data_IF_068520208161
#
_entry.id   IF_068520208161
#
_cell.length_a   1.000
_cell.length_b   1.000
_cell.length_c   1.000
_cell.angle_alpha   90.00
_cell.angle_beta   90.00
_cell.angle_gamma   90.00
#
_symmetry.space_group_name_H-M   'P 1'
#
loop_
_entity.id
_entity.type
_entity.pdbx_description
1 polymer ?
#
# COMPACT_ATOMS: atom_id res chain seq x y z
N UNK A 1 -16.16 -6.68 0.97
CA UNK A 1 -15.54 -5.32 0.29
C UNK A 1 -13.92 -5.80 -0.12
N UNK A 2 -13.21 -6.03 1.53
CA UNK A 2 -11.80 -6.48 1.15
C UNK A 2 -11.43 -7.59 0.49
N UNK A 3 -11.99 -8.65 0.10
CA UNK A 3 -11.90 -9.61 -0.62
C UNK A 3 -11.91 -9.64 -1.67
N UNK A 4 -11.99 -8.62 -3.04
CA UNK A 4 -12.43 -8.19 -4.08
C UNK A 4 -11.43 -7.69 -4.57
N UNK A 5 -11.08 -6.53 -3.56
CA UNK A 5 -9.67 -5.50 -3.13
C UNK A 5 -8.61 -6.55 -3.90
N UNK A 6 -8.40 -7.49 -3.01
CA UNK A 6 -7.36 -8.64 -2.77
C UNK A 6 -7.33 -9.31 -4.43
N UNK A 7 -8.28 -9.98 -4.42
CA UNK A 7 -8.01 -10.81 -5.91
C UNK A 7 -8.36 -9.72 -7.26
N UNK A 8 -8.65 -8.66 -7.28
CA UNK A 8 -8.14 -7.74 -8.45
C UNK A 8 -6.68 -7.52 -8.24
N UNK A 9 -6.24 -7.22 -7.16
CA UNK A 9 -4.74 -7.12 -7.69
C UNK A 9 -3.80 -8.03 -7.66
N UNK A 10 -4.52 -9.60 -7.51
CA UNK A 10 -3.87 -10.41 -7.79
C UNK A 10 -3.98 -10.62 -9.17
N UNK A 11 -5.05 -10.18 -9.65
CA UNK A 11 -5.72 -10.11 -11.42
C UNK A 11 -4.60 -9.00 -12.41
N UNK A 12 -4.71 -8.35 -11.88
CA UNK A 12 -4.15 -7.35 -12.28
C UNK A 12 -2.84 -7.74 -12.21
N UNK A 13 -1.88 -8.49 -11.51
CA UNK A 13 -0.23 -8.05 -10.92
C UNK A 13 0.14 -9.77 -12.20
N UNK A 14 -1.18 -10.45 -11.75
CA UNK A 14 -1.06 -11.56 -13.59
C UNK A 14 -0.84 -11.24 -14.41
N UNK A 15 -1.69 -10.20 -14.91
CA UNK A 15 -1.56 -9.81 -16.56
C UNK A 15 -0.45 -8.81 -16.80
N UNK A 16 0.16 -8.13 -15.63
CA UNK A 16 0.81 -7.37 -15.88
C UNK A 16 2.65 -8.50 -15.61
N UNK A 17 1.97 -9.54 -15.38
CA UNK A 17 3.09 -10.92 -15.57
C UNK A 17 3.64 -11.02 -17.25
N UNK A 18 2.27 -11.44 -18.09
CA UNK A 18 2.62 -11.47 -18.72
C UNK A 18 3.23 -11.49 -19.84
N UNK A 19 3.92 -10.19 -19.86
CA UNK A 19 4.74 -10.01 -21.42
C UNK A 19 6.07 -10.62 -20.76
N UNK A 20 6.50 -10.98 -19.54
CA UNK A 20 7.65 -11.41 -19.27
C UNK A 20 7.89 -13.61 -19.66
N UNK A 21 5.97 -13.99 -19.81
CA UNK A 21 6.03 -15.15 -20.30
C UNK A 21 6.40 -15.35 -21.76
N UNK A 22 6.56 -14.25 -22.35
CA UNK A 22 6.68 -14.05 -24.03
C UNK A 22 8.18 -14.25 -24.31
N UNK A 23 9.50 -13.54 -23.22
CA UNK A 23 10.40 -13.19 -23.49
C UNK A 23 11.66 -14.95 -23.76
N UNK A 24 10.69 -15.58 -23.06
CA UNK A 24 10.96 -17.13 -22.73
C UNK A 24 11.11 -18.17 -24.02
N UNK A 25 11.95 -18.09 -24.75
CA UNK A 25 11.34 -19.28 -26.20
C UNK A 25 12.53 -20.50 -25.96
N UNK A 26 12.21 -21.65 -25.64
CA UNK A 26 12.42 -22.83 -26.00
C UNK A 26 12.68 -22.98 -26.91
N UNK A 27 14.21 -23.60 -27.64
CA UNK A 27 14.53 -24.35 -28.68
C UNK A 27 15.12 -25.50 -28.36
N UNK A 28 14.63 -26.93 -29.03
CA UNK A 28 15.21 -28.14 -28.76
C UNK A 28 16.53 -27.90 -29.52
N UNK A 29 17.49 -28.26 -29.09
CA UNK A 29 18.60 -28.43 -29.56
C UNK A 29 19.44 -29.85 -29.67
N UNK A 30 19.32 -30.02 -30.93
CA UNK A 30 20.18 -31.42 -31.15
C UNK A 30 22.15 -31.53 -31.07
N UNK A 31 22.52 -31.99 -30.14
CA UNK A 31 23.86 -32.18 -29.92
C UNK A 31 24.05 -33.52 -30.12
N UNK A 32 25.65 -33.52 -31.31
CA UNK A 32 25.71 -34.47 -31.78
C UNK A 32 27.26 -35.34 -30.53
N UNK A 33 27.23 -36.37 -29.70
CA UNK A 33 28.24 -36.65 -28.52
C UNK A 33 28.62 -37.79 -29.69
N UNK A 34 30.06 -37.71 -30.13
CA UNK A 34 31.36 -38.84 -30.41
C UNK A 34 31.74 -39.35 -29.22
N UNK A 35 30.97 -40.46 -29.00
CA UNK A 35 31.46 -41.30 -27.89
C UNK A 35 32.78 -41.96 -28.49
N UNK A 36 33.72 -41.64 -27.89
CA UNK A 36 35.37 -42.82 -28.32
C UNK A 36 34.45 -44.04 -28.39
N UNK A 37 35.18 -44.52 -29.58
CA UNK A 37 34.49 -45.44 -30.57
C UNK A 37 33.53 -46.14 -31.43
N UNK A 38 33.58 -44.98 -31.78
CA UNK A 38 32.62 -43.77 -33.68
C UNK A 38 31.18 -44.58 -33.07
N UNK A 39 30.59 -44.69 -32.07
CA UNK A 39 29.38 -44.70 -31.95
C UNK A 39 28.91 -42.90 -32.01
N UNK A 40 27.78 -42.85 -32.58
CA UNK A 40 27.30 -41.08 -32.32
C UNK A 40 25.95 -41.32 -32.02
N UNK A 41 25.49 -40.78 -30.58
CA UNK A 41 24.59 -40.77 -30.16
C UNK A 41 24.20 -39.31 -30.01
N UNK A 42 22.41 -39.54 -30.04
CA UNK A 42 21.99 -38.14 -30.18
C UNK A 42 21.29 -37.46 -29.34
N UNK A 43 21.41 -36.57 -28.18
CA UNK A 43 20.96 -35.57 -27.20
C UNK A 43 19.88 -34.78 -27.84
N UNK A 44 18.62 -35.16 -27.14
CA UNK A 44 18.03 -33.77 -27.38
C UNK A 44 17.85 -32.80 -25.92
N UNK A 45 18.29 -32.10 -26.11
CA UNK A 45 18.33 -30.73 -24.81
C UNK A 45 17.64 -29.52 -24.84
N UNK A 46 16.63 -28.95 -24.12
CA UNK A 46 15.89 -28.37 -24.28
C UNK A 46 16.71 -26.65 -23.77
N UNK A 47 17.21 -26.19 -24.86
CA UNK A 47 17.94 -24.75 -24.49
C UNK A 47 16.81 -23.80 -24.68
N UNK A 48 16.91 -22.91 -23.14
CA UNK A 48 16.11 -21.50 -23.23
C UNK A 48 16.82 -20.41 -23.92
N UNK A 49 16.27 -19.91 -24.62
CA UNK A 49 16.53 -18.88 -25.52
C UNK A 49 15.97 -17.35 -25.20
N UNK A 50 16.33 -16.39 -24.93
CA UNK A 50 16.33 -15.33 -24.48
C UNK A 50 15.83 -14.67 -26.02
N UNK A 51 15.08 -15.03 -27.12
CA UNK A 51 15.34 -14.18 -28.27
C UNK A 51 14.64 -12.91 -28.46
N UNK A 52 13.41 -12.86 -27.89
CA UNK A 52 12.66 -11.41 -27.79
C UNK A 52 13.64 -10.58 -26.77
N UNK A 53 14.23 -10.71 -26.15
CA UNK A 53 15.21 -9.96 -24.98
C UNK A 53 15.89 -9.63 -25.72
N UNK A 54 16.70 -9.94 -26.89
CA UNK A 54 17.84 -9.56 -27.32
C UNK A 54 17.43 -8.24 -28.24
N UNK A 55 15.99 -8.12 -28.38
CA UNK A 55 15.20 -6.87 -29.22
C UNK A 55 15.68 -5.95 -28.41
N UNK A 56 15.94 -4.81 -29.13
CA UNK A 56 16.17 -3.55 -28.43
C UNK A 56 15.04 -2.52 -28.30
N UNK A 57 13.92 -2.79 -29.25
CA UNK A 57 12.32 -2.57 -29.11
C UNK A 57 11.98 -3.68 -28.16
N UNK A 58 11.86 -4.11 -27.99
CA UNK A 58 11.24 -5.18 -26.61
C UNK A 58 11.81 -4.79 -25.70
N UNK A 59 13.11 -4.69 -25.41
CA UNK A 59 13.90 -4.29 -24.15
C UNK A 59 13.25 -2.83 -23.67
N UNK A 60 13.10 -1.83 -24.41
CA UNK A 60 13.14 -0.14 -24.46
C UNK A 60 11.42 -0.52 -23.69
N UNK A 61 10.36 -0.85 -25.03
CA UNK A 61 9.25 -1.09 -24.34
C UNK A 61 8.54 -1.56 -23.12
N UNK A 62 8.96 -2.87 -23.32
CA UNK A 62 8.86 -3.92 -21.92
C UNK A 62 9.44 -3.15 -20.56
N UNK A 63 10.99 -3.36 -20.65
CA UNK A 63 11.47 -3.20 -19.21
C UNK A 63 11.81 -1.60 -18.77
N UNK A 64 12.31 -0.60 -19.75
CA UNK A 64 12.51 0.01 -19.33
C UNK A 64 10.70 1.05 -19.46
N UNK A 65 9.90 1.20 -20.76
CA UNK A 65 8.69 2.02 -20.09
C UNK A 65 7.35 1.35 -18.95
N UNK A 66 7.20 0.22 -19.76
CA UNK A 66 5.80 -0.16 -18.86
C UNK A 66 6.78 -0.74 -17.44
N UNK A 67 7.87 -1.79 -17.47
CA UNK A 67 8.11 -1.80 -15.71
C UNK A 67 8.04 -0.50 -15.06
N UNK A 68 9.23 -0.07 -15.49
CA UNK A 68 9.59 1.54 -14.68
C UNK A 68 8.05 2.07 -14.50
N UNK A 69 7.28 2.51 -15.43
CA UNK A 69 6.13 3.07 -14.84
C UNK A 69 5.37 2.64 -13.69
N UNK A 70 5.10 1.09 -14.02
CA UNK A 70 3.75 0.71 -12.73
C UNK A 70 4.64 -0.06 -11.81
N UNK A 71 6.06 0.17 -11.81
CA UNK A 71 6.58 -0.80 -10.64
C UNK A 71 7.05 0.35 -9.53
N UNK A 72 7.14 1.57 -10.56
CA UNK A 72 7.90 2.65 -9.26
C UNK A 72 6.93 4.11 -9.61
N UNK A 73 6.97 3.88 -10.92
CA UNK A 73 6.85 5.47 -10.65
C UNK A 73 5.40 6.21 -10.05
N UNK A 74 4.67 5.19 -10.88
CA UNK A 74 2.88 5.08 -10.16
C UNK A 74 2.75 4.66 -8.94
N UNK A 75 3.44 3.56 -8.35
CA UNK A 75 3.27 3.76 -6.86
C UNK A 75 3.79 4.71 -6.29
N UNK A 76 5.01 5.40 -6.48
CA UNK A 76 5.64 6.29 -5.87
C UNK A 76 4.62 7.95 -5.64
N UNK A 77 4.09 8.19 -7.15
CA UNK A 77 3.30 9.31 -7.20
C UNK A 77 1.69 8.78 -6.34
N UNK A 78 1.13 7.83 -6.27
CA UNK A 78 0.15 7.33 -4.99
C UNK A 78 0.42 7.35 -4.01
N UNK A 79 1.91 7.11 -3.47
CA UNK A 79 2.68 7.32 -2.66
C UNK A 79 2.61 8.58 -1.69
N UNK A 80 3.13 9.81 -2.73
CA UNK A 80 3.61 10.22 -2.27
C UNK A 80 2.19 11.68 -2.18
N UNK A 81 1.04 11.36 -2.70
CA UNK A 81 -0.38 11.99 -3.20
C UNK A 81 -0.55 11.57 -1.95
N UNK A 82 -0.67 10.26 -1.44
CA UNK A 82 -1.94 9.71 -0.35
C UNK A 82 -1.03 10.89 1.02
N UNK A 83 0.38 10.55 1.13
CA UNK A 83 1.21 11.47 2.43
C UNK A 83 0.97 12.75 2.48
N UNK A 84 1.07 13.32 1.14
CA UNK A 84 0.16 15.05 1.58
C UNK A 84 -0.92 14.91 1.47
N UNK A 85 -1.92 13.97 1.16
CA UNK A 85 -3.91 14.26 1.87
C UNK A 85 -3.35 13.63 3.60
N UNK A 86 -2.81 12.87 3.63
CA UNK A 86 -2.22 12.07 5.35
C UNK A 86 -2.12 13.58 6.03
N UNK A 87 -0.89 14.09 5.55
CA UNK A 87 -0.50 15.29 6.05
C UNK A 87 -1.35 16.32 6.48
N UNK A 88 -2.11 16.64 5.46
CA UNK A 88 -3.56 17.63 5.38
C UNK A 88 -4.81 17.30 6.05
N UNK A 89 -4.77 16.19 6.13
CA UNK A 89 -6.09 15.63 7.36
C UNK A 89 -5.46 15.71 8.62
N UNK A 90 -4.25 15.01 9.24
CA UNK A 90 -3.30 15.38 10.25
C UNK A 90 -3.32 16.40 10.80
N UNK A 91 -3.21 17.36 9.96
CA UNK A 91 -2.89 18.85 10.26
C UNK A 91 -4.45 19.63 10.93
N UNK A 92 -5.55 19.57 9.69
CA UNK A 92 -6.44 19.80 9.82
C UNK A 92 -7.06 19.13 11.33
N UNK A 93 -6.85 17.94 11.55
CA UNK A 93 -7.13 17.28 12.87
C UNK A 93 -6.70 17.54 13.93
N UNK A 94 -5.56 18.27 14.20
CA UNK A 94 -4.81 18.92 15.17
C UNK A 94 -5.01 20.24 15.58
N UNK A 95 -5.28 21.17 14.21
CA UNK A 95 -5.95 22.55 15.08
C UNK A 95 -6.99 22.03 15.61
N UNK A 96 -7.79 21.45 15.36
CA UNK A 96 -9.08 21.27 15.62
C UNK A 96 -9.40 20.75 17.35
N UNK A 97 -8.09 19.80 17.41
CA UNK A 97 -7.82 19.54 18.81
C UNK A 97 -6.94 20.41 19.51
N UNK A 98 -6.61 21.39 19.07
CA UNK A 98 -6.01 22.48 19.76
C UNK A 98 -7.12 23.63 19.84
N UNK A 99 -7.73 24.02 19.36
CA UNK A 99 -8.98 24.64 19.04
C UNK A 99 -10.17 24.41 20.12
N UNK A 100 -10.20 22.89 20.70
CA UNK A 100 -11.13 22.09 21.94
C UNK A 100 -10.62 21.86 22.47
N UNK A 101 -9.15 21.77 22.84
CA UNK A 101 -8.45 21.39 24.15
C UNK A 101 -8.56 22.76 25.31
N UNK A 102 -8.47 24.01 24.70
CA UNK A 102 -8.51 25.11 25.53
C UNK A 102 -10.07 25.53 26.23
N UNK A 103 -10.99 25.34 25.18
CA UNK A 103 -12.23 25.01 25.78
C UNK A 103 -12.59 23.70 26.47
N UNK A 104 -12.03 23.13 26.40
CA UNK A 104 -11.93 22.02 27.48
C UNK A 104 -11.18 21.90 28.88
N UNK A 105 -10.39 22.51 28.70
CA UNK A 105 -9.81 22.98 29.94
C UNK A 105 -10.81 23.98 30.64
N UNK A 106 -11.21 25.17 30.09
CA UNK A 106 -11.95 26.30 30.63
C UNK A 106 -13.41 25.82 30.80
N UNK A 107 -14.09 24.87 30.74
CA UNK A 107 -14.73 24.31 30.77
C UNK A 107 -14.86 23.27 31.56
N UNK A 108 -13.56 23.07 32.25
CA UNK A 108 -13.29 21.93 33.40
C UNK A 108 -13.17 22.58 34.85
N UNK A 109 -12.63 24.14 34.40
CA UNK A 109 -12.50 25.05 35.35
C UNK A 109 -13.78 25.55 36.23
N UNK A 110 -14.49 25.92 34.87
CA UNK A 110 -15.71 26.28 35.13
C UNK A 110 -16.35 25.76 36.19
N UNK A 111 -16.72 24.35 35.59
CA UNK A 111 -17.43 23.60 36.16
C UNK A 111 -16.95 22.57 37.64
N UNK A 112 -15.64 23.17 38.03
CA UNK A 112 -15.11 22.61 38.85
C UNK A 112 -15.28 23.88 39.99
N UNK A 113 -15.24 25.30 39.53
CA UNK A 113 -15.57 26.48 40.20
C UNK A 113 -17.30 26.38 40.98
N UNK A 114 -18.06 25.93 39.67
CA UNK A 114 -19.41 25.89 39.97
C UNK A 114 -19.51 24.72 41.43
N UNK A 115 -19.08 23.80 41.26
CA UNK A 115 -19.34 22.91 42.35
C UNK A 115 -18.82 23.58 43.36
N UNK A 116 -17.72 23.42 43.71
CA UNK A 116 -17.13 24.33 44.81
C UNK A 116 -18.14 25.59 45.74
N UNK A 117 -18.31 26.17 44.75
CA UNK A 117 -19.36 27.26 44.95
C UNK A 117 -20.98 26.42 45.62
N UNK A 118 -21.13 25.27 44.80
CA UNK A 118 -22.43 24.66 45.82
C UNK A 118 -22.42 24.30 46.79
N UNK A 119 -20.84 23.54 47.20
CA UNK A 119 -20.59 22.96 48.26
C UNK A 119 -20.71 23.80 49.73
N UNK A 120 -20.44 25.29 49.12
CA UNK A 120 -19.96 26.05 50.16
C UNK A 120 -21.38 26.32 50.41
N UNK A 121 -22.89 26.66 49.99
CA UNK A 121 -24.10 26.62 50.12
C UNK A 121 -24.48 25.68 50.38
N UNK A 122 -24.33 24.24 50.73
CA UNK A 122 -25.30 23.52 51.89
C UNK A 122 -25.54 22.14 51.29
N UNK A 123 -25.32 20.97 51.94
CA UNK A 123 -26.27 19.27 51.61
C UNK A 123 -25.70 18.71 50.91
N UNK A 124 -25.04 17.97 51.76
CA UNK A 124 -24.47 16.11 50.71
C UNK A 124 -25.76 15.41 49.89
N UNK A 125 -25.54 16.21 48.54
CA UNK A 125 -26.17 15.00 47.85
C UNK A 125 -25.59 13.63 46.72
N UNK A 126 -25.54 12.88 46.28
CA UNK A 126 -24.56 11.47 45.62
C UNK A 126 -24.54 12.14 44.33
N UNK A 127 -23.25 12.31 44.03
CA UNK A 127 -23.04 12.17 43.13
C UNK A 127 -23.99 11.20 41.76
N UNK A 128 -24.83 11.39 40.83
CA UNK A 128 -25.10 10.24 39.93
C UNK A 128 -24.00 11.21 38.52
N UNK A 129 -22.98 10.38 38.25
CA UNK A 129 -21.98 10.38 37.34
C UNK A 129 -23.08 10.27 36.59
N UNK A 130 -23.80 11.41 35.27
CA UNK A 130 -24.30 10.88 34.00
C UNK A 130 -23.55 11.83 32.89
N UNK A 131 -22.74 10.86 33.01
CA UNK A 131 -21.86 11.33 31.26
C UNK A 131 -22.74 11.26 30.32
N UNK A 132 -23.35 12.70 29.82
CA UNK A 132 -24.29 13.27 28.90
C UNK A 132 -22.73 13.61 27.68
N UNK A 133 -22.21 12.25 26.56
CA UNK A 133 -21.81 13.31 25.72
C UNK A 133 -22.10 13.61 24.87
N UNK A 134 -22.03 15.62 25.19
CA UNK A 134 -22.14 16.18 24.51
C UNK A 134 -21.69 15.54 22.99
N UNK A 135 -21.98 14.97 22.00
CA UNK A 135 -22.16 15.26 20.60
C UNK A 135 -22.08 16.98 20.07
N UNK A 136 -21.74 17.71 20.39
CA UNK A 136 -21.27 18.36 19.25
C UNK A 136 -20.32 19.21 19.08
N UNK A 137 -19.46 19.15 18.28
CA UNK A 137 -18.44 19.30 17.72
C UNK A 137 -18.41 18.61 16.35
#
# INVERSE_FOLDING_TARGET
MSSYIVVTIYCLGFVYSLPRFFEYKTEVRREELTVFDNYTEYFDHIVITNKLQSSSIYQYTVHLILYSLFQSILPLLMLSYFNVELIRSVHASSHFLQHCTPLYVKNTRLTRETNTMRYREGVITRSVKNYSYITSC
#
